data_IF_247487405324
#
_entry.id   IF_247487405324
#
_cell.length_a   1.000
_cell.length_b   1.000
_cell.length_c   1.000
_cell.angle_alpha   90.00
_cell.angle_beta   90.00
_cell.angle_gamma   90.00
#
_symmetry.space_group_name_H-M   'P 1'
#
loop_
_entity.id
_entity.type
_entity.pdbx_description
1 polymer ?
#
# COMPACT_ATOMS: atom_id res chain seq x y z
N UNK A 1 8.74 7.13 5.17
CA UNK A 1 9.59 7.32 6.70
C UNK A 1 8.80 8.27 7.25
N UNK A 2 7.84 8.37 8.33
CA UNK A 2 7.66 9.78 9.04
C UNK A 2 8.20 9.76 10.23
N UNK A 3 8.12 10.59 10.37
CA UNK A 3 9.02 11.62 12.04
C UNK A 3 8.24 12.11 12.87
N UNK A 4 7.68 11.55 14.10
CA UNK A 4 7.20 12.31 15.03
C UNK A 4 8.37 12.94 16.16
N UNK A 5 7.65 14.54 16.34
CA UNK A 5 8.86 15.22 17.14
C UNK A 5 7.88 15.90 18.43
N UNK A 6 9.00 15.71 19.69
CA UNK A 6 7.96 16.33 20.73
C UNK A 6 8.34 18.04 20.43
N UNK A 7 7.64 18.72 19.87
CA UNK A 7 8.38 19.93 19.61
C UNK A 7 8.13 20.92 20.80
N UNK A 8 7.74 20.47 22.10
CA UNK A 8 7.97 21.16 23.61
C UNK A 8 9.26 21.45 23.77
N UNK A 9 9.54 22.91 24.14
CA UNK A 9 11.10 23.60 24.05
C UNK A 9 12.22 22.97 24.63
N UNK A 10 12.89 23.02 24.10
CA UNK A 10 13.94 21.91 24.78
C UNK A 10 15.12 22.53 25.98
N UNK A 11 14.69 23.76 26.00
CA UNK A 11 15.70 24.37 27.13
C UNK A 11 16.16 23.93 28.08
N UNK A 12 15.57 22.20 28.61
CA UNK A 12 16.98 21.89 29.50
C UNK A 12 16.41 20.13 29.27
N UNK A 13 15.23 20.02 28.23
CA UNK A 13 15.36 18.24 28.21
C UNK A 13 14.09 17.59 29.61
N UNK A 14 14.15 18.56 29.93
CA UNK A 14 13.02 18.71 31.26
C UNK A 14 11.96 18.89 31.26
N UNK A 15 10.86 17.87 30.65
CA UNK A 15 9.53 18.90 30.75
C UNK A 15 8.35 17.43 30.20
N UNK A 16 7.31 17.67 29.90
CA UNK A 16 6.25 16.89 29.35
C UNK A 16 6.89 15.85 28.53
N UNK A 17 7.00 14.84 28.32
CA UNK A 17 6.76 13.57 27.67
C UNK A 17 6.39 13.33 26.55
N UNK A 18 5.79 13.31 25.44
CA UNK A 18 5.37 12.76 24.38
C UNK A 18 5.20 11.79 24.97
N UNK A 19 4.30 10.73 24.52
CA UNK A 19 3.89 9.37 25.25
C UNK A 19 3.31 8.88 24.04
N UNK A 20 3.67 7.88 23.34
CA UNK A 20 3.26 7.16 22.07
C UNK A 20 2.77 5.58 22.39
N UNK A 21 1.15 5.91 22.36
CA UNK A 21 0.70 4.42 22.65
C UNK A 21 0.60 3.39 21.24
N UNK A 22 0.41 2.09 21.12
CA UNK A 22 0.59 1.38 19.94
C UNK A 22 0.10 1.90 18.75
N UNK A 23 1.10 2.16 17.59
CA UNK A 23 0.58 2.69 15.91
C UNK A 23 0.23 1.50 15.66
N UNK A 24 -1.08 1.76 14.78
CA UNK A 24 -1.61 1.02 13.90
C UNK A 24 -2.00 1.36 12.90
N UNK A 25 -2.27 0.47 11.61
CA UNK A 25 -2.79 0.65 10.39
C UNK A 25 -4.60 0.31 10.36
N UNK A 26 -5.27 1.65 9.61
CA UNK A 26 -6.19 1.51 9.52
C UNK A 26 -6.67 1.48 8.37
N UNK A 27 -8.27 1.22 7.69
CA UNK A 27 -8.40 1.48 6.55
C UNK A 27 -8.92 0.26 5.54
N UNK A 28 -9.44 0.82 4.22
CA UNK A 28 -9.78 -0.32 3.11
C UNK A 28 -8.54 -0.93 2.70
N UNK A 29 -7.55 -0.36 2.81
CA UNK A 29 -6.47 -1.22 2.49
C UNK A 29 -5.04 -1.10 3.05
N UNK A 30 -5.45 -1.45 4.44
CA UNK A 30 -4.32 -1.46 5.07
C UNK A 30 -3.69 -3.04 4.88
N UNK A 31 -4.02 -3.71 4.91
CA UNK A 31 -3.11 -5.10 4.44
C UNK A 31 -1.76 -4.75 3.15
N UNK A 32 -2.14 -4.02 2.58
CA UNK A 32 -1.40 -3.11 1.58
C UNK A 32 0.04 -2.50 2.05
N UNK A 33 -0.35 -2.43 3.30
CA UNK A 33 0.46 -1.12 3.95
C UNK A 33 1.30 -2.41 5.16
N UNK A 34 2.60 -1.45 5.43
CA UNK A 34 2.94 -2.93 6.81
C UNK A 34 4.27 -1.96 7.55
N UNK A 35 4.07 -1.91 8.59
CA UNK A 35 5.58 -1.16 9.27
C UNK A 35 6.14 -1.75 9.46
N UNK A 36 7.62 -1.79 8.89
CA UNK A 36 8.78 -2.46 9.06
C UNK A 36 9.34 -1.85 9.85
N UNK A 37 9.84 -0.42 10.44
CA UNK A 37 10.74 0.07 11.46
C UNK A 37 9.23 0.79 12.34
N UNK A 38 9.79 0.41 13.62
CA UNK A 38 8.75 1.47 14.40
C UNK A 38 9.70 1.77 15.52
N UNK A 39 10.25 2.84 15.98
CA UNK A 39 11.04 3.31 17.09
C UNK A 39 9.92 4.19 17.95
N UNK A 40 8.56 4.52 17.64
CA UNK A 40 7.99 5.58 18.08
C UNK A 40 6.70 4.64 19.07
N UNK A 41 6.26 2.98 19.11
CA UNK A 41 5.47 3.01 19.91
C UNK A 41 5.69 2.50 21.18
N UNK A 42 4.98 2.49 22.14
CA UNK A 42 5.23 2.78 23.32
C UNK A 42 6.79 3.33 24.23
N UNK A 43 6.75 4.40 23.21
CA UNK A 43 7.93 5.46 23.71
C UNK A 43 7.07 6.49 24.39
N UNK A 44 8.33 7.16 25.22
CA UNK A 44 8.02 8.41 25.85
C UNK A 44 9.24 9.37 25.26
N UNK A 45 8.82 10.34 24.80
CA UNK A 45 9.43 11.18 23.82
C UNK A 45 10.20 12.63 24.38
N UNK A 46 11.19 12.53 24.88
CA UNK A 46 11.91 14.00 25.70
C UNK A 46 11.58 15.20 24.63
N UNK A 47 11.20 16.13 25.37
CA UNK A 47 10.96 17.62 24.46
C UNK A 47 12.25 17.64 23.85
N UNK A 48 12.36 18.36 22.40
CA UNK A 48 13.38 18.40 21.37
C UNK A 48 13.50 16.77 20.67
N UNK A 49 13.41 15.99 20.86
CA UNK A 49 13.73 14.48 20.21
C UNK A 49 12.48 14.33 19.84
N UNK A 50 13.02 12.83 19.08
CA UNK A 50 12.21 12.59 17.63
C UNK A 50 12.08 10.51 18.07
N UNK A 51 11.38 10.31 16.87
CA UNK A 51 11.36 8.97 16.59
C UNK A 51 10.94 8.87 15.64
N UNK A 52 11.37 8.05 15.01
CA UNK A 52 10.89 7.47 13.13
C UNK A 52 10.28 6.00 13.12
N UNK A 53 9.14 5.89 12.39
CA UNK A 53 8.30 5.07 11.39
C UNK A 53 8.57 5.15 10.41
N UNK A 54 9.23 3.66 9.94
CA UNK A 54 8.90 2.86 8.09
C UNK A 54 7.43 2.26 7.60
N UNK A 55 6.56 2.63 7.50
CA UNK A 55 6.10 2.19 6.67
C UNK A 55 6.01 2.10 4.77
N UNK A 56 6.06 0.82 5.01
CA UNK A 56 5.74 0.34 3.27
C UNK A 56 4.68 -0.17 2.67
N UNK A 57 4.89 0.32 1.70
CA UNK A 57 3.43 -0.09 0.94
C UNK A 57 3.96 -1.08 -0.45
N UNK A 58 3.40 -2.39 -0.15
CA UNK A 58 3.15 -3.55 -1.20
C UNK A 58 2.10 -3.82 -1.55
N UNK A 59 1.08 -3.19 -2.11
CA UNK A 59 0.35 -3.76 -3.04
C UNK A 59 0.06 -4.67 -3.86
N UNK A 60 -1.00 -5.83 -3.31
CA UNK A 60 -1.30 -7.08 -3.38
C UNK A 60 -1.99 -7.19 -4.95
N UNK A 61 -2.94 -6.09 -5.41
CA UNK A 61 -3.69 -5.55 -6.66
C UNK A 61 -3.74 -4.77 -7.12
N UNK A 62 -3.74 -4.54 -8.67
CA UNK A 62 -3.31 -3.03 -9.33
C UNK A 62 -4.97 -2.03 -8.85
N UNK A 63 -4.43 -0.62 -8.92
CA UNK A 63 -4.95 0.46 -8.97
C UNK A 63 -4.95 1.61 -7.27
N UNK A 64 -5.81 2.25 -7.57
CA UNK A 64 -5.51 2.90 -5.95
C UNK A 64 -6.10 2.52 -4.61
N UNK A 65 -4.79 2.18 -3.59
CA UNK A 65 -5.14 1.64 -2.53
C UNK A 65 -4.91 2.82 -1.46
N UNK A 66 -5.96 2.65 -0.33
CA UNK A 66 -5.44 4.17 0.89
C UNK A 66 -5.55 3.13 2.19
N UNK A 67 -4.64 4.05 2.90
CA UNK A 67 -4.60 3.38 4.02
C UNK A 67 -4.90 4.44 5.10
N UNK A 68 -5.19 4.79 6.51
CA UNK A 68 -4.66 5.70 7.84
C UNK A 68 -3.81 4.91 8.93
N UNK A 69 -2.56 5.97 8.69
CA UNK A 69 -1.89 5.77 10.43
C UNK A 69 -2.13 6.20 11.82
N UNK A 70 -2.70 5.27 12.13
CA UNK A 70 -3.29 5.65 13.52
C UNK A 70 -1.92 6.15 14.95
N UNK A 71 -1.70 7.17 14.76
CA UNK A 71 -0.95 7.23 15.92
C UNK A 71 -1.48 7.87 17.48
N UNK A 72 -2.15 7.16 18.52
CA UNK A 72 -2.32 7.55 19.18
C UNK A 72 -1.50 8.11 20.53
N UNK A 73 -1.30 9.43 21.13
CA UNK A 73 -0.72 9.71 22.39
C UNK A 73 -1.45 10.24 23.08
N UNK A 74 -0.82 10.76 23.93
CA UNK A 74 -0.70 11.97 25.31
C UNK A 74 -0.68 13.12 24.71
N UNK A 75 -0.66 13.81 23.31
CA UNK A 75 -0.87 15.31 23.12
C UNK A 75 -2.05 15.25 23.36
N UNK A 76 -2.06 17.55 23.17
CA UNK A 76 -3.49 17.43 23.54
C UNK A 76 -3.59 18.92 22.05
N UNK A 77 -4.76 19.28 21.35
CA UNK A 77 -6.06 18.52 21.11
C UNK A 77 -6.05 17.72 20.04
N UNK A 78 -4.79 17.50 19.18
CA UNK A 78 -5.20 16.67 18.19
C UNK A 78 -4.68 15.01 18.39
N UNK A 79 -5.95 13.93 19.14
CA UNK A 79 -5.44 12.99 19.21
C UNK A 79 -7.14 11.53 19.33
N UNK A 80 -6.47 10.56 18.73
CA UNK A 80 -5.32 10.41 18.02
C UNK A 80 -4.75 10.66 16.80
N UNK A 81 -3.52 11.26 16.09
CA UNK A 81 -2.72 11.55 15.03
C UNK A 81 -3.35 10.94 13.93
N UNK A 82 -3.90 11.58 13.05
CA UNK A 82 -4.57 10.30 11.82
C UNK A 82 -3.55 10.67 10.83
N UNK A 83 -2.89 10.15 9.76
CA UNK A 83 -2.24 10.38 8.64
C UNK A 83 -2.72 9.47 7.54
N UNK A 84 -3.03 10.13 6.53
CA UNK A 84 -3.57 9.28 5.51
C UNK A 84 -2.93 9.05 4.40
N UNK A 85 -2.84 7.85 4.00
CA UNK A 85 -1.64 7.18 3.19
C UNK A 85 -2.56 6.60 1.53
N UNK A 86 -1.70 6.81 0.89
CA UNK A 86 -2.29 6.49 -0.55
C UNK A 86 -1.11 6.08 -1.57
N UNK A 87 -1.27 4.98 -2.28
CA UNK A 87 -0.66 4.60 -3.20
C UNK A 87 -1.74 3.74 -4.54
N UNK A 88 -0.44 3.49 -5.42
CA UNK A 88 -1.25 2.59 -6.85
C UNK A 88 -0.41 1.32 -6.90
N UNK A 89 -1.17 0.18 -6.56
CA UNK A 89 -0.69 -0.91 -7.02
C UNK A 89 -0.42 -1.34 -8.86
N UNK A 90 0.52 -0.76 -9.25
CA UNK A 90 1.11 -1.44 -10.08
C UNK A 90 2.22 -2.46 -9.93
N UNK A 91 1.61 -3.46 -11.04
CA UNK A 91 1.64 -5.09 -11.15
C UNK A 91 3.21 -4.94 -12.12
N UNK A 92 3.60 -5.92 -10.96
CA UNK A 92 4.87 -6.56 -12.06
C UNK A 92 3.89 -6.80 -13.75
N UNK A 93 4.46 -6.07 -14.23
CA UNK A 93 4.44 -6.56 -15.94
C UNK A 93 3.79 -8.04 -15.92
N UNK A 94 2.52 -8.16 -16.10
CA UNK A 94 1.85 -9.34 -16.28
C UNK A 94 2.54 -9.99 -16.94
N UNK A 95 3.19 -11.10 -16.40
CA UNK A 95 4.01 -12.54 -17.08
C UNK A 95 3.19 -12.55 -18.00
N UNK A 96 3.74 -12.98 -19.38
CA UNK A 96 2.06 -13.48 -20.23
C UNK A 96 1.51 -14.10 -20.27
N UNK A 97 0.46 -13.76 -20.53
CA UNK A 97 -1.20 -14.57 -20.53
C UNK A 97 -1.35 -15.99 -20.67
N UNK A 98 -1.23 -16.83 -19.83
CA UNK A 98 -1.91 -17.95 -19.77
C UNK A 98 -3.17 -17.91 -19.90
N UNK A 99 -3.89 -18.18 -21.13
CA UNK A 99 -4.98 -17.86 -21.27
C UNK A 99 -5.90 -18.98 -22.17
N UNK A 100 -7.16 -19.30 -21.95
CA UNK A 100 -7.76 -20.86 -22.67
C UNK A 100 -8.91 -19.81 -23.20
N UNK A 101 -8.69 -20.64 -24.79
CA UNK A 101 -10.16 -19.53 -26.03
C UNK A 101 -11.09 -20.25 -25.60
N UNK A 102 -12.42 -19.53 -25.46
CA UNK A 102 -13.69 -19.40 -25.06
C UNK A 102 -14.73 -19.36 -26.01
N UNK A 103 -14.14 -19.14 -26.98
CA UNK A 103 -15.18 -18.98 -28.21
C UNK A 103 -14.22 -18.64 -29.79
N UNK A 104 -14.70 -19.45 -30.56
CA UNK A 104 -13.95 -19.77 -32.16
C UNK A 104 -14.89 -19.38 -32.78
N UNK A 105 -14.94 -17.38 -33.24
CA UNK A 105 -15.65 -17.66 -34.63
C UNK A 105 -14.77 -17.12 -35.72
N UNK A 106 -15.54 -17.69 -37.03
CA UNK A 106 -14.34 -17.37 -38.29
C UNK A 106 -13.66 -15.75 -38.53
N UNK A 107 -13.72 -14.73 -37.36
CA UNK A 107 -13.31 -13.33 -37.10
C UNK A 107 -12.33 -13.42 -36.22
N UNK A 108 -12.88 -13.30 -35.09
CA UNK A 108 -12.61 -13.01 -33.75
C UNK A 108 -11.93 -14.50 -32.96
N UNK A 109 -10.64 -14.52 -32.22
CA UNK A 109 -10.70 -14.99 -31.18
C UNK A 109 -11.07 -14.16 -29.88
N UNK A 110 -11.59 -14.79 -28.99
CA UNK A 110 -11.81 -14.23 -27.28
C UNK A 110 -10.38 -15.34 -26.44
N UNK A 111 -9.71 -14.85 -26.04
CA UNK A 111 -8.51 -14.80 -24.96
C UNK A 111 -8.88 -14.13 -23.77
N UNK A 112 -9.39 -15.10 -22.59
CA UNK A 112 -10.10 -14.96 -21.25
C UNK A 112 -8.65 -15.42 -20.20
N UNK A 113 -8.72 -14.02 -20.12
CA UNK A 113 -7.56 -14.35 -18.82
C UNK A 113 -8.72 -14.76 -17.43
N UNK A 114 -8.37 -16.39 -17.20
CA UNK A 114 -9.07 -17.09 -16.49
C UNK A 114 -8.80 -16.61 -14.54
N UNK A 115 -8.05 -15.67 -14.61
CA UNK A 115 -7.28 -14.70 -13.15
C UNK A 115 -7.57 -13.46 -13.11
N UNK A 116 -7.79 -12.67 -13.86
CA UNK A 116 -8.38 -11.30 -14.08
C UNK A 116 -10.08 -11.12 -14.43
N UNK A 117 -10.30 -12.38 -15.70
CA UNK A 117 -11.39 -12.22 -16.20
C UNK A 117 -11.20 -10.89 -17.43
N UNK A 118 -9.93 -10.21 -17.24
CA UNK A 118 -9.62 -9.46 -18.59
C UNK A 118 -9.75 -10.20 -19.92
N UNK A 119 -10.36 -9.67 -20.92
CA UNK A 119 -10.66 -10.20 -22.65
C UNK A 119 -9.83 -9.33 -22.86
N UNK A 120 -9.22 -10.32 -24.34
CA UNK A 120 -8.45 -9.46 -25.61
C UNK A 120 -9.21 -9.97 -26.65
N UNK A 121 -9.64 -9.35 -27.73
CA UNK A 121 -9.33 -10.06 -29.41
C UNK A 121 -8.88 -9.48 -30.11
N UNK A 122 -7.96 -10.84 -30.80
CA UNK A 122 -7.44 -10.91 -31.79
C UNK A 122 -8.03 -10.97 -33.18
N UNK A 123 -7.70 -10.15 -33.74
CA UNK A 123 -7.98 -10.42 -35.41
C UNK A 123 -7.22 -10.53 -36.10
N UNK A 124 -7.68 -11.50 -37.05
CA UNK A 124 -7.22 -12.03 -37.90
C UNK A 124 -5.32 -12.26 -38.16
N UNK A 125 -4.92 -13.29 -37.73
CA UNK A 125 -3.54 -13.41 -38.30
C UNK A 125 -3.64 -14.96 -38.66
N UNK A 126 -2.76 -15.42 -40.27
CA UNK A 126 -2.91 -16.79 -40.90
C UNK A 126 -2.20 -17.66 -39.81
N UNK A 127 -2.94 -18.80 -39.30
CA UNK A 127 -2.74 -19.91 -38.42
C UNK A 127 -2.27 -20.09 -36.94
N UNK A 128 -2.77 -20.40 -36.11
CA UNK A 128 -1.98 -20.44 -34.73
C UNK A 128 -2.75 -19.35 -33.82
N UNK A 129 -4.00 -20.03 -32.91
CA UNK A 129 -4.35 -19.43 -31.97
C UNK A 129 -3.64 -19.74 -30.91
N UNK A 130 -2.59 -19.36 -30.08
CA UNK A 130 -1.85 -19.42 -28.97
C UNK A 130 -2.48 -18.42 -28.20
N UNK A 131 -3.33 -18.14 -27.15
CA UNK A 131 -3.67 -17.51 -26.01
C UNK A 131 -2.38 -17.68 -24.88
N UNK A 132 -1.56 -18.28 -25.13
CA UNK A 132 -0.40 -18.55 -24.38
C UNK A 132 0.88 -17.61 -24.94
N UNK A 133 1.37 -18.11 -26.20
CA UNK A 133 2.56 -17.67 -26.74
C UNK A 133 2.54 -16.15 -27.38
N UNK A 134 1.64 -14.78 -27.00
CA UNK A 134 2.32 -13.70 -27.18
C UNK A 134 2.78 -13.35 -25.98
N UNK A 135 3.94 -13.37 -25.67
CA UNK A 135 5.03 -12.73 -24.69
C UNK A 135 6.03 -12.05 -25.98
#
# INVERSE_FOLDING_TARGET
MFLIKNDLPTDTGIGPRLRIEPITLDGPNAEDFSIRNDECSNRSIPPGLRCTIEVVFSPSLLGTKTAMLLIPSNATPDQPLEIMMSGVGEGAAADPIGGSASGVSPVNVVCTNLTTGQTLLIPNSPRVWDCETRA
#
